data_IF_287787506231
#
_entry.id   IF_287787506231
#
_cell.length_a   1.000
_cell.length_b   1.000
_cell.length_c   1.000
_cell.angle_alpha   90.00
_cell.angle_beta   90.00
_cell.angle_gamma   90.00
#
_symmetry.space_group_name_H-M   'P 1'
#
loop_
_entity.id
_entity.type
_entity.pdbx_description
1 polymer ?
#
# COMPACT_ATOMS: atom_id res chain seq x y z
N UNK A 1 -22.73 -1.61 7.80
CA UNK A 1 -22.39 -0.71 7.46
C UNK A 1 -21.67 -0.12 6.64
N UNK A 2 -21.72 1.65 5.74
CA UNK A 2 -20.95 1.79 5.01
C UNK A 2 -20.01 2.88 5.36
N UNK A 3 -19.63 2.78 6.72
CA UNK A 3 -18.71 3.89 6.87
C UNK A 3 -17.25 3.07 7.58
N UNK A 4 -16.29 3.85 5.96
CA UNK A 4 -14.75 3.15 6.35
C UNK A 4 -13.96 4.07 6.71
N UNK A 5 -13.08 3.99 7.41
CA UNK A 5 -11.96 4.86 8.04
C UNK A 5 -10.77 4.25 7.16
N UNK A 6 -10.31 5.37 6.72
CA UNK A 6 -9.09 5.36 5.99
C UNK A 6 -7.91 5.42 6.34
N UNK A 7 -6.99 4.65 5.92
CA UNK A 7 -5.57 4.36 6.34
C UNK A 7 -4.61 5.26 6.83
N UNK A 8 -4.49 6.06 8.49
CA UNK A 8 -3.81 6.70 8.63
C UNK A 8 -2.38 6.29 9.74
N UNK A 9 -1.29 6.83 9.42
CA UNK A 9 -0.09 6.46 10.24
C UNK A 9 -0.09 7.24 11.32
N UNK A 10 -0.60 6.51 12.45
CA UNK A 10 0.00 7.01 13.92
C UNK A 10 1.35 7.36 14.71
N UNK A 11 1.78 6.47 13.85
CA UNK A 11 3.39 6.48 14.82
C UNK A 11 3.19 5.03 15.92
N UNK A 12 2.26 4.66 16.20
CA UNK A 12 2.26 3.70 17.06
C UNK A 12 2.43 2.22 16.47
N UNK A 13 2.49 1.90 15.03
CA UNK A 13 2.41 0.92 14.76
C UNK A 13 4.27 0.57 14.78
N UNK A 14 4.74 1.68 14.94
CA UNK A 14 6.31 1.79 14.91
C UNK A 14 7.17 0.59 15.94
N UNK A 15 6.31 0.68 17.17
CA UNK A 15 7.39 -0.13 18.70
C UNK A 15 6.10 -0.62 18.62
N UNK A 16 6.71 -2.14 19.25
CA UNK A 16 5.99 -3.64 19.47
C UNK A 16 4.88 -3.09 20.78
N UNK A 17 5.57 -2.76 21.65
CA UNK A 17 5.25 -1.73 23.12
C UNK A 17 3.97 -1.00 23.09
N UNK A 18 3.61 -0.21 22.04
CA UNK A 18 2.65 0.69 21.30
C UNK A 18 1.50 0.22 20.57
N UNK A 19 1.59 -1.30 20.71
CA UNK A 19 -0.05 -2.01 20.00
C UNK A 19 -0.84 -2.14 21.20
N UNK A 20 -0.95 -2.03 22.48
CA UNK A 20 -2.05 -2.32 23.23
C UNK A 20 -2.68 -0.39 23.03
N UNK A 21 -1.85 0.79 23.19
CA UNK A 21 -2.27 1.99 22.49
C UNK A 21 -2.69 2.14 21.27
N UNK A 22 -2.20 0.89 20.25
CA UNK A 22 -2.93 1.12 18.68
C UNK A 22 -4.63 0.31 19.00
N UNK A 23 -4.36 -0.70 19.52
CA UNK A 23 -5.44 -1.37 19.59
C UNK A 23 -6.66 -0.41 20.31
N UNK A 24 -6.45 -0.12 21.43
CA UNK A 24 -7.04 0.94 22.29
C UNK A 24 -7.57 2.16 21.03
N UNK A 25 -7.12 2.96 20.06
CA UNK A 25 -7.39 3.67 19.04
C UNK A 25 -8.17 2.80 17.94
N UNK A 26 -7.89 1.76 18.09
CA UNK A 26 -9.28 1.44 16.80
C UNK A 26 -10.08 0.35 17.23
N UNK A 27 -10.28 0.01 18.61
CA UNK A 27 -11.27 -0.48 19.38
C UNK A 27 -12.38 0.66 19.29
N UNK A 28 -12.18 2.20 19.71
CA UNK A 28 -12.94 3.20 20.32
C UNK A 28 -13.62 3.18 19.48
N UNK A 29 -12.73 3.69 17.92
CA UNK A 29 -13.65 4.22 16.57
C UNK A 29 -14.73 3.11 15.89
N UNK A 30 -14.10 1.49 16.70
CA UNK A 30 -15.19 0.10 16.07
C UNK A 30 -16.41 0.67 16.86
N UNK A 31 -16.04 0.82 18.56
CA UNK A 31 -17.09 0.86 19.40
C UNK A 31 -18.22 2.48 18.61
N UNK A 32 -17.37 3.24 17.79
CA UNK A 32 -18.50 4.53 17.85
C UNK A 32 -19.16 3.94 16.49
N UNK A 33 -19.04 2.84 16.13
CA UNK A 33 -19.78 2.26 14.87
C UNK A 33 -19.38 2.48 13.23
N UNK A 34 -17.80 3.00 13.37
CA UNK A 34 -16.85 2.40 11.99
C UNK A 34 -17.47 1.07 11.69
N UNK A 35 -18.04 0.59 10.37
CA UNK A 35 -17.73 -0.59 9.76
C UNK A 35 -16.72 -1.62 9.38
N UNK A 36 -15.78 -0.45 9.00
CA UNK A 36 -14.20 -0.99 8.47
C UNK A 36 -13.28 0.06 8.74
N UNK A 37 -12.09 -0.45 9.26
CA UNK A 37 -10.98 0.24 9.24
C UNK A 37 -9.54 -0.34 8.49
N UNK A 38 -8.73 1.11 8.00
CA UNK A 38 -7.39 0.21 7.40
C UNK A 38 -6.60 0.71 8.36
N UNK A 39 -5.57 0.35 8.12
CA UNK A 39 -4.22 0.77 9.40
C UNK A 39 -3.46 1.80 8.78
N UNK A 40 -2.43 2.17 9.78
CA UNK A 40 -1.06 2.60 8.73
C UNK A 40 -0.38 1.86 8.42
N UNK A 41 0.49 2.40 7.00
CA UNK A 41 1.12 1.44 6.62
C UNK A 41 1.99 0.62 7.22
N UNK A 42 1.78 -0.77 6.87
CA UNK A 42 3.11 -1.55 7.22
C UNK A 42 4.13 -2.29 6.43
N UNK A 43 5.16 -2.86 6.52
CA UNK A 43 6.46 -3.01 5.88
C UNK A 43 6.56 -4.32 5.84
N UNK A 44 6.33 -4.87 4.23
CA UNK A 44 6.46 -6.17 4.31
C UNK A 44 8.10 -6.55 4.35
N UNK A 45 8.80 -5.87 4.07
CA UNK A 45 10.49 -6.13 4.42
C UNK A 45 11.08 -4.92 4.64
N UNK A 46 12.46 -5.04 5.20
CA UNK A 46 13.04 -3.54 5.93
C UNK A 46 13.11 -2.80 4.43
N UNK A 47 13.35 -3.06 3.27
CA UNK A 47 13.60 -1.81 1.97
C UNK A 47 12.29 -1.24 1.99
N UNK A 48 10.99 -2.12 2.45
CA UNK A 48 10.14 -1.23 2.56
C UNK A 48 10.08 -0.56 3.38
N UNK A 49 10.49 0.13 4.52
CA UNK A 49 10.44 0.91 5.35
C UNK A 49 10.21 2.39 5.52
N UNK A 50 9.54 2.81 5.88
CA UNK A 50 9.23 4.23 5.50
C UNK A 50 10.59 5.24 5.78
N UNK A 51 10.71 4.73 7.57
CA UNK A 51 11.51 5.37 8.20
C UNK A 51 12.19 3.93 8.99
N UNK A 52 14.08 3.99 9.51
CA UNK A 52 14.46 3.21 10.09
C UNK A 52 13.31 2.39 11.18
N UNK A 53 13.18 1.29 11.61
CA UNK A 53 12.55 0.44 12.77
C UNK A 53 10.76 0.91 12.40
N UNK A 54 10.70 1.33 10.90
CA UNK A 54 9.40 1.79 10.79
C UNK A 54 8.31 -0.18 11.19
N UNK A 55 6.81 0.15 11.60
CA UNK A 55 6.33 -1.57 11.49
C UNK A 55 6.36 -2.02 10.16
N UNK A 56 6.55 -3.35 11.01
CA UNK A 56 6.52 -4.54 9.94
C UNK A 56 5.66 -5.76 10.53
N UNK A 57 5.49 -6.58 9.01
CA UNK A 57 4.50 -8.26 9.49
C UNK A 57 5.30 -8.53 8.27
N UNK A 58 6.64 -9.42 8.67
CA UNK A 58 7.28 -10.45 8.34
C UNK A 58 7.63 -11.47 8.84
N UNK A 59 7.74 -11.56 10.06
CA UNK A 59 7.96 -12.87 10.72
C UNK A 59 7.05 -13.45 11.74
N UNK A 60 6.29 -14.28 12.39
CA UNK A 60 6.13 -14.74 13.02
C UNK A 60 5.28 -14.06 14.38
N UNK A 61 6.92 -13.94 14.98
CA UNK A 61 6.57 -13.62 16.13
C UNK A 61 5.79 -11.56 16.10
N UNK A 62 5.67 -11.66 15.20
CA UNK A 62 4.88 -10.17 15.06
C UNK A 62 3.67 -10.47 15.67
N UNK A 63 3.22 -11.18 14.62
CA UNK A 63 1.56 -11.75 14.96
C UNK A 63 0.86 -11.43 16.06
N UNK A 64 1.65 -12.27 16.84
CA UNK A 64 0.85 -11.45 18.57
C UNK A 64 0.77 -10.23 19.09
N UNK A 65 1.29 -9.08 18.64
CA UNK A 65 1.30 -8.10 18.42
C UNK A 65 -0.04 -7.75 17.91
N UNK A 66 -0.10 -7.88 16.50
CA UNK A 66 -1.03 -7.71 15.30
C UNK A 66 -2.07 -8.46 15.86
N UNK A 67 -1.95 -9.42 16.98
CA UNK A 67 -3.61 -10.25 17.31
C UNK A 67 -4.47 -9.05 18.16
N UNK A 68 -3.32 -8.95 18.66
CA UNK A 68 -4.01 -7.66 20.29
C UNK A 68 -4.84 -6.77 19.47
N UNK A 69 -4.68 -6.26 18.42
CA UNK A 69 -5.37 -5.16 17.44
C UNK A 69 -6.55 -5.80 17.10
N UNK A 70 -6.36 -6.40 16.20
CA UNK A 70 -7.40 -7.09 15.56
C UNK A 70 -8.75 -7.91 16.24
N UNK A 71 -8.29 -8.59 17.59
CA UNK A 71 -9.05 -8.95 18.50
C UNK A 71 -9.67 -8.03 19.04
N UNK A 72 -9.65 -6.67 19.69
CA UNK A 72 -9.74 -5.46 20.22
C UNK A 72 -11.22 -4.55 19.32
N UNK A 73 -10.32 -4.85 17.84
CA UNK A 73 -11.97 -4.17 17.04
C UNK A 73 -13.01 -5.53 16.99
N UNK A 74 -12.79 -6.39 16.31
CA UNK A 74 -13.43 -7.57 16.69
C UNK A 74 -14.73 -7.82 17.72
N UNK A 75 -14.35 -7.04 19.04
CA UNK A 75 -15.40 -6.89 20.27
C UNK A 75 -16.72 -6.09 19.92
N UNK A 76 -16.49 -5.51 18.33
CA UNK A 76 -17.44 -4.26 18.32
C UNK A 76 -18.07 -4.47 16.93
N UNK A 77 -17.98 -5.40 16.08
CA UNK A 77 -18.77 -6.52 14.79
C UNK A 77 -17.84 -5.45 13.73
N UNK A 78 -16.63 -4.66 13.73
CA UNK A 78 -15.97 -3.96 13.11
C UNK A 78 -15.20 -4.74 12.20
N UNK A 79 -14.76 -4.64 10.94
CA UNK A 79 -13.66 -5.28 10.09
C UNK A 79 -12.50 -4.21 10.15
N UNK A 80 -11.22 -5.10 10.18
CA UNK A 80 -9.98 -4.68 10.09
C UNK A 80 -9.16 -5.06 9.04
N UNK A 81 -8.36 -4.00 8.10
CA UNK A 81 -7.54 -4.39 7.25
C UNK A 81 -6.52 -3.50 7.04
N UNK A 82 -5.44 -4.58 7.29
CA UNK A 82 -3.82 -3.89 7.20
C UNK A 82 -3.34 -3.53 6.34
N UNK A 83 -2.84 -2.45 6.03
CA UNK A 83 -2.18 -1.87 4.45
C UNK A 83 -0.97 -2.44 4.56
N UNK A 84 -0.33 -2.62 3.14
CA UNK A 84 1.17 -3.17 3.18
C UNK A 84 0.65 -2.34 2.57
N UNK A 85 2.37 -1.61 3.04
CA UNK A 85 2.95 -0.26 2.17
C UNK A 85 5.04 -0.54 2.05
N UNK A 86 5.13 -0.18 0.55
CA UNK A 86 6.64 -0.54 0.23
C UNK A 86 6.46 1.18 0.37
N UNK A 87 7.73 2.09 0.96
CA UNK A 87 8.37 3.34 0.59
C UNK A 87 8.58 3.85 -0.61
N UNK A 88 9.53 2.36 -1.57
CA UNK A 88 10.29 2.68 -2.73
C UNK A 88 11.33 4.21 -2.28
N UNK A 89 11.32 4.83 -3.21
CA UNK A 89 12.18 6.14 -3.38
C UNK A 89 12.07 6.80 -2.22
N UNK A 90 10.83 7.07 -1.96
CA UNK A 90 10.32 7.88 -0.15
C UNK A 90 10.61 7.22 0.78
N UNK A 91 11.21 5.89 1.23
CA UNK A 91 12.18 5.95 2.16
C UNK A 91 13.03 6.29 3.00
N UNK A 92 12.82 7.22 4.12
CA UNK A 92 13.88 8.03 4.82
C UNK A 92 15.41 7.24 5.20
N UNK A 93 15.96 6.03 4.75
CA UNK A 93 17.02 5.62 4.69
C UNK A 93 18.08 5.14 3.12
N UNK A 94 19.22 4.79 3.70
CA UNK A 94 20.08 4.67 2.06
C UNK A 94 19.62 3.59 1.60
N UNK A 95 19.29 2.50 2.06
CA UNK A 95 18.89 0.91 1.03
C UNK A 95 17.95 1.29 0.34
N UNK A 96 17.02 2.39 0.04
CA UNK A 96 15.86 3.11 -0.75
C UNK A 96 16.09 2.17 -1.98
N UNK A 97 15.07 1.49 -2.83
CA UNK A 97 14.73 1.08 -4.14
C UNK A 97 13.17 1.98 -4.62
N UNK A 98 13.83 1.80 -6.10
CA UNK A 98 12.43 1.88 -6.90
C UNK A 98 12.66 1.07 -8.33
N UNK A 99 11.59 1.60 -9.01
CA UNK A 99 11.86 0.82 -10.57
C UNK A 99 13.21 1.17 -10.96
N UNK A 100 13.25 2.90 -11.12
CA UNK A 100 14.53 3.23 -11.72
C UNK A 100 15.33 4.50 -10.52
N UNK A 101 16.64 4.67 -10.63
CA UNK A 101 17.41 5.43 -9.96
C UNK A 101 17.55 6.49 -9.65
N UNK A 102 15.57 7.06 -9.61
CA UNK A 102 15.67 8.46 -9.92
C UNK A 102 15.10 9.11 -7.97
N UNK A 103 16.12 10.16 -7.95
CA UNK A 103 15.63 10.66 -7.15
C UNK A 103 14.48 11.56 -6.56
N UNK A 104 13.68 11.44 -5.62
CA UNK A 104 12.24 11.89 -5.03
C UNK A 104 13.17 13.80 -4.72
N UNK A 105 12.02 14.38 -4.99
CA UNK A 105 12.32 15.89 -4.89
C UNK A 105 12.22 16.02 -2.95
N UNK A 106 11.26 15.09 -2.29
CA UNK A 106 11.35 15.16 -0.78
C UNK A 106 11.57 14.27 -0.04
N UNK A 107 12.76 13.50 -0.62
CA UNK A 107 13.85 12.96 -0.11
C UNK A 107 15.39 12.65 -0.27
N UNK A 108 16.01 12.68 0.96
CA UNK A 108 17.69 12.93 0.87
C UNK A 108 18.27 11.95 0.25
N UNK A 109 17.75 10.85 0.29
CA UNK A 109 18.50 9.33 -0.38
C UNK A 109 18.16 8.98 -1.91
N UNK A 110 18.86 8.90 -2.80
CA UNK A 110 18.72 8.82 -4.41
C UNK A 110 18.49 6.61 -3.70
N UNK A 111 17.69 6.42 -4.57
CA UNK A 111 16.55 4.69 -4.65
C UNK A 111 18.13 4.25 -5.17
N UNK A 112 18.42 2.94 -5.07
CA UNK A 112 18.76 1.66 -6.37
C UNK A 112 17.47 1.29 -6.85
N UNK A 113 17.88 1.08 -8.15
CA UNK A 113 17.15 0.03 -9.31
C UNK A 113 17.15 -1.45 -8.67
N UNK A 114 15.80 -1.75 -8.20
CA UNK A 114 15.36 -3.05 -8.06
C UNK A 114 16.28 -3.80 -9.07
N UNK A 115 16.66 -5.07 -8.75
CA UNK A 115 17.11 -5.94 -10.20
C UNK A 115 15.76 -7.23 -10.47
N UNK A 116 15.54 -7.82 -11.33
CA UNK A 116 14.72 -9.13 -11.20
C UNK A 116 14.67 -9.76 -10.47
N UNK A 117 15.44 -10.52 -9.74
CA UNK A 117 15.09 -11.21 -8.73
C UNK A 117 14.96 -10.39 -7.39
N UNK A 118 15.51 -9.00 -7.03
CA UNK A 118 14.40 -8.96 -5.80
C UNK A 118 12.90 -7.81 -5.95
N UNK A 119 12.83 -7.98 -7.36
CA UNK A 119 11.65 -7.61 -7.92
C UNK A 119 10.34 -8.79 -7.49
N UNK A 120 11.05 -10.33 -8.06
CA UNK A 120 10.53 -11.39 -7.44
C UNK A 120 10.10 -11.60 -5.59
N UNK A 121 11.59 -11.58 -5.41
CA UNK A 121 11.37 -11.25 -3.70
C UNK A 121 10.61 -10.39 -3.43
N UNK A 122 10.23 -9.39 -3.39
CA UNK A 122 9.28 -8.34 -3.42
C UNK A 122 7.78 -8.94 -3.54
N UNK A 123 7.89 -9.61 -4.59
CA UNK A 123 6.46 -10.11 -4.35
C UNK A 123 5.82 -11.28 -3.62
N UNK A 124 6.87 -12.41 -3.31
CA UNK A 124 7.08 -13.03 -2.17
C UNK A 124 6.87 -12.10 -0.51
N UNK A 125 7.32 -11.43 -0.46
CA UNK A 125 7.49 -10.48 0.73
C UNK A 125 5.81 -10.35 0.87
N UNK A 126 5.15 -9.67 0.01
CA UNK A 126 3.82 -8.99 -0.15
C UNK A 126 2.96 -9.85 0.35
N UNK A 127 3.19 -11.47 -0.51
CA UNK A 127 2.51 -12.55 -0.41
C UNK A 127 2.28 -13.38 1.18
N UNK A 128 3.91 -13.41 1.75
CA UNK A 128 4.42 -13.63 2.96
C UNK A 128 3.69 -12.86 4.53
N UNK A 129 3.28 -11.59 3.95
CA UNK A 129 2.73 -10.31 5.14
C UNK A 129 1.47 -10.53 4.36
N UNK A 130 0.98 -10.73 3.79
CA UNK A 130 -0.78 -10.81 3.85
C UNK A 130 -1.13 -12.36 4.82
N UNK A 131 -0.25 -13.78 4.08
CA UNK A 131 -0.75 -14.68 5.24
C UNK A 131 -0.39 -14.51 6.14
N UNK A 132 0.36 -13.52 7.02
CA UNK A 132 0.61 -13.35 8.26
C UNK A 132 -0.39 -12.54 8.71
N UNK A 133 -0.53 -11.45 8.53
CA UNK A 133 -2.23 -10.80 8.39
C UNK A 133 -3.06 -11.67 8.63
N UNK A 134 -3.69 -12.34 8.13
CA UNK A 134 -4.85 -13.76 7.88
C UNK A 134 -4.17 -14.10 9.31
N UNK A 135 -3.36 -14.47 9.49
CA UNK A 135 -2.90 -15.65 10.99
C UNK A 135 -3.14 -14.10 11.86
N UNK A 136 -2.89 -13.27 12.02
CA UNK A 136 -3.03 -11.80 13.03
C UNK A 136 -4.62 -11.95 13.15
N UNK A 137 -5.56 -12.37 12.53
CA UNK A 137 -6.86 -12.22 12.52
C UNK A 137 -7.47 -11.22 11.84
N UNK A 138 -6.72 -10.19 10.81
CA UNK A 138 -7.47 -9.27 9.98
C UNK A 138 -8.38 -9.62 8.95
N UNK A 139 -9.21 -8.85 8.24
CA UNK A 139 -10.28 -9.39 7.40
C UNK A 139 -9.78 -8.78 6.15
N UNK A 140 -8.62 -8.18 5.91
CA UNK A 140 -7.88 -8.23 4.71
C UNK A 140 -6.81 -7.78 4.90
N UNK A 141 -5.96 -7.03 3.55
CA UNK A 141 -5.09 -6.07 3.19
C UNK A 141 -5.70 -5.29 2.16
N UNK A 142 -5.19 -3.98 2.64
CA UNK A 142 -5.12 -2.98 1.36
C UNK A 142 -3.56 -2.85 0.94
N UNK A 143 -3.32 -2.95 -0.29
CA UNK A 143 -2.03 -3.39 -1.10
C UNK A 143 -2.21 -1.90 -1.39
N UNK A 144 -0.89 -0.78 -1.28
CA UNK A 144 -0.30 0.80 -0.94
C UNK A 144 -0.16 0.64 -2.92
N UNK A 145 -1.16 0.94 -3.68
CA UNK A 145 -0.23 1.36 -4.61
C UNK A 145 -0.27 2.89 -5.42
N UNK A 146 -0.83 4.05 -4.43
CA UNK A 146 -0.60 5.06 -4.73
C UNK A 146 0.58 5.91 -4.37
N UNK A 147 0.31 7.48 -4.53
CA UNK A 147 0.95 8.32 -3.80
C UNK A 147 2.36 8.50 -3.96
N UNK A 148 2.72 8.14 -4.90
CA UNK A 148 4.43 7.67 -5.58
C UNK A 148 5.05 6.66 -4.75
N UNK A 149 4.48 6.05 -3.61
CA UNK A 149 5.30 5.01 -2.97
C UNK A 149 5.40 3.74 -4.74
N UNK A 150 5.86 2.13 -4.12
CA UNK A 150 7.09 1.55 -4.69
C UNK A 150 5.67 1.25 -5.97
N UNK A 151 4.75 0.44 -5.38
CA UNK A 151 4.00 0.30 -6.64
C UNK A 151 3.45 1.39 -7.99
N UNK A 152 3.42 2.55 -7.52
CA UNK A 152 2.74 3.46 -8.43
C UNK A 152 4.04 3.86 -8.84
N UNK A 153 5.22 3.92 -8.02
CA UNK A 153 6.75 4.26 -9.01
C UNK A 153 7.25 3.40 -10.10
N UNK A 154 6.10 1.92 -10.17
CA UNK A 154 6.55 1.05 -11.04
C UNK A 154 5.38 1.30 -12.50
N UNK A 155 4.36 1.79 -11.95
CA UNK A 155 3.00 1.81 -13.02
C UNK A 155 3.18 3.34 -13.88
N UNK A 156 4.06 4.24 -12.88
CA UNK A 156 3.64 5.27 -13.44
C UNK A 156 5.54 5.60 -14.28
N UNK A 157 5.23 6.68 -15.52
CA UNK A 157 6.51 6.82 -16.33
C UNK A 157 7.60 7.73 -15.78
N UNK A 158 6.92 8.53 -15.01
CA UNK A 158 8.26 9.69 -14.25
C UNK A 158 9.14 9.11 -13.16
N UNK A 159 8.89 7.37 -12.32
CA UNK A 159 9.12 7.16 -12.02
C UNK A 159 10.07 5.42 -12.02
N UNK A 160 9.33 5.45 -13.70
CA UNK A 160 9.98 3.91 -14.05
C UNK A 160 10.57 4.55 -15.53
N UNK A 161 11.59 4.27 -15.55
CA UNK A 161 12.33 4.31 -16.56
C UNK A 161 13.28 3.01 -16.99
N UNK A 162 12.46 2.10 -16.83
CA UNK A 162 13.08 0.41 -17.29
C UNK A 162 13.07 0.22 -18.90
N UNK A 163 13.63 -0.71 -19.40
CA UNK A 163 13.53 -0.98 -20.77
C UNK A 163 13.43 -2.60 -20.93
N UNK A 164 13.02 -3.16 -19.92
CA UNK A 164 13.15 -4.34 -19.60
C UNK A 164 11.57 -4.92 -19.18
N UNK A 165 11.02 -6.21 -19.31
CA UNK A 165 9.48 -6.62 -18.90
C UNK A 165 8.97 -5.99 -17.79
N UNK A 166 9.60 -4.95 -16.83
CA UNK A 166 8.94 -4.05 -15.88
C UNK A 166 9.15 -2.91 -16.21
N UNK A 167 9.39 -2.14 -17.20
CA UNK A 167 9.02 -1.28 -17.89
C UNK A 167 8.71 -0.45 -19.20
N UNK A 168 8.60 0.65 -19.67
CA UNK A 168 8.17 1.11 -21.11
C UNK A 168 7.01 1.00 -20.99
N UNK A 169 6.05 0.28 -21.71
CA UNK A 169 5.01 -0.46 -22.20
C UNK A 169 4.01 0.01 -20.80
N UNK A 170 2.36 -0.01 -20.70
CA UNK A 170 1.77 0.18 -19.72
C UNK A 170 1.76 -1.15 -19.00
N UNK A 171 1.59 -2.37 -20.27
CA UNK A 171 1.16 -3.70 -19.62
C UNK A 171 2.56 -4.21 -18.55
N UNK A 172 3.71 -3.67 -19.27
CA UNK A 172 4.98 -4.10 -18.50
C UNK A 172 5.13 -3.42 -17.16
N UNK A 173 4.62 -2.23 -17.14
CA UNK A 173 4.90 -1.26 -15.60
C UNK A 173 3.84 -1.65 -14.82
N UNK A 174 2.32 -2.25 -15.56
CA UNK A 174 1.52 -2.92 -14.31
C UNK A 174 2.01 -4.21 -13.53
N UNK A 175 3.08 -4.81 -14.70
CA UNK A 175 3.17 -6.38 -14.35
C UNK A 175 3.54 -6.28 -12.42
N UNK A 176 3.89 -5.45 -11.94
CA UNK A 176 4.80 -5.55 -10.98
C UNK A 176 3.04 -5.82 -9.45
N UNK A 177 2.56 -4.93 -9.75
CA UNK A 177 1.47 -5.12 -8.94
C UNK A 177 0.21 -5.96 -9.47
N UNK A 178 -0.22 -6.16 -10.69
CA UNK A 178 -0.93 -7.30 -10.86
C UNK A 178 -0.25 -8.24 -10.45
N UNK A 179 1.25 -8.98 -10.59
CA UNK A 179 1.56 -10.10 -9.90
C UNK A 179 1.49 -10.09 -8.33
N UNK A 180 1.90 -9.07 -7.51
CA UNK A 180 1.52 -8.77 -6.38
C UNK A 180 0.09 -9.54 -6.04
N UNK A 181 -0.62 -8.46 -6.36
CA UNK A 181 -2.29 -9.13 -6.18
C UNK A 181 -2.42 -10.70 -6.14
N UNK A 182 -2.07 -11.34 -7.48
CA UNK A 182 -2.25 -12.54 -7.83
C UNK A 182 -1.70 -13.38 -6.70
N UNK A 183 -0.42 -12.59 -6.02
CA UNK A 183 0.58 -13.96 -5.36
C UNK A 183 -0.22 -13.52 -4.06
N UNK A 184 -0.70 -12.40 -3.76
CA UNK A 184 -1.44 -12.32 -2.16
C UNK A 184 -2.75 -12.96 -2.40
N UNK A 185 -3.73 -12.80 -3.53
CA UNK A 185 -4.79 -13.65 -3.77
C UNK A 185 -4.66 -15.19 -3.56
N UNK A 186 -3.33 -15.70 -3.94
CA UNK A 186 -2.58 -17.05 -3.91
C UNK A 186 -2.64 -17.37 -2.31
N UNK A 187 -2.00 -16.95 -1.70
CA UNK A 187 -1.79 -16.54 -0.41
C UNK A 187 -2.63 -16.56 0.60
N UNK A 188 -3.63 -15.94 0.62
CA UNK A 188 -4.74 -15.82 1.62
C UNK A 188 -6.22 -16.53 0.76
N UNK A 189 -6.71 -17.04 0.30
CA UNK A 189 -7.51 -17.53 -0.36
C UNK A 189 -8.53 -16.42 -0.96
N UNK A 190 -10.05 -16.67 -1.68
CA UNK A 190 -11.10 -16.03 -1.82
C UNK A 190 -11.65 -15.30 -1.02
N UNK A 191 -11.52 -16.11 -0.05
CA UNK A 191 -12.76 -15.07 0.78
C UNK A 191 -12.43 -13.77 1.71
N UNK A 192 -11.24 -13.63 1.83
CA UNK A 192 -10.28 -12.84 2.20
C UNK A 192 -10.19 -11.28 1.11
N UNK A 193 -10.51 -10.51 2.19
CA UNK A 193 -10.92 -9.00 1.57
C UNK A 193 -9.30 -8.27 0.74
N UNK A 194 -9.02 -8.22 -0.67
CA UNK A 194 -8.03 -7.69 -0.67
C UNK A 194 -8.37 -6.14 -1.53
N UNK A 195 -7.81 -4.82 -1.23
CA UNK A 195 -8.15 -3.44 -1.58
C UNK A 195 -6.81 -3.43 -1.89
N UNK A 196 -6.53 -2.45 -3.06
CA UNK A 196 -5.71 -1.98 -3.87
C UNK A 196 -5.96 -0.64 -3.49
N UNK A 197 -5.39 0.58 -3.17
CA UNK A 197 -5.27 1.57 -3.22
C UNK A 197 -4.29 2.38 -4.16
N UNK A 198 -4.78 2.69 -5.21
CA UNK A 198 -4.48 3.38 -6.42
C UNK A 198 -4.88 5.07 -6.50
N UNK A 199 -4.06 5.82 -7.44
CA UNK A 199 -4.06 7.06 -7.79
C UNK A 199 -4.72 7.49 -9.22
N UNK A 200 -5.81 8.14 -9.15
CA UNK A 200 -6.60 8.19 -10.07
C UNK A 200 -5.97 9.34 -11.11
N UNK A 201 -5.58 10.45 -10.33
CA UNK A 201 -4.68 11.02 -11.12
C UNK A 201 -3.16 11.37 -9.96
N UNK A 202 -2.30 11.69 -10.82
CA UNK A 202 -0.53 11.28 -9.88
C UNK A 202 -0.20 13.08 -9.81
N UNK A 203 -1.03 13.95 -10.28
CA UNK A 203 -0.84 15.27 -10.16
C UNK A 203 0.70 15.81 -10.24
N UNK A 204 1.65 14.83 -10.90
CA UNK A 204 3.09 14.86 -11.65
C UNK A 204 3.20 15.14 -12.88
N UNK A 205 4.17 15.50 -13.34
CA UNK A 205 4.70 15.49 -14.34
C UNK A 205 5.19 14.40 -14.91
N UNK A 206 4.80 13.59 -16.34
CA UNK A 206 4.68 12.95 -17.26
C UNK A 206 4.38 11.08 -15.89
N UNK A 207 2.60 11.70 -15.23
CA UNK A 207 1.45 10.73 -14.87
C UNK A 207 1.63 9.74 -15.74
N UNK A 208 0.22 9.09 -14.80
CA UNK A 208 -0.55 8.11 -15.86
C UNK A 208 -1.48 8.55 -16.43
N UNK A 209 -1.74 8.67 -17.45
CA UNK A 209 -3.10 8.54 -18.62
C UNK A 209 -4.53 8.04 -17.90
N UNK A 210 -5.21 8.72 -18.51
CA UNK A 210 -6.36 8.26 -17.77
C UNK A 210 -6.80 6.43 -18.45
N UNK A 211 -6.55 6.38 -19.58
CA UNK A 211 -6.40 5.35 -19.95
C UNK A 211 -5.35 4.60 -19.42
N UNK A 212 -4.96 4.64 -19.20
CA UNK A 212 -3.71 3.63 -18.60
C UNK A 212 -4.03 3.41 -17.16
N UNK A 213 -4.81 4.12 -16.74
CA UNK A 213 -5.51 4.00 -14.83
C UNK A 213 -6.84 2.72 -15.25
N UNK A 214 -7.47 3.20 -16.21
CA UNK A 214 -8.87 2.43 -16.63
C UNK A 214 -7.98 0.52 -16.89
N UNK A 215 -7.05 1.05 -17.74
CA UNK A 215 -6.33 -0.46 -17.78
C UNK A 215 -5.60 -1.31 -16.81
N UNK A 216 -5.15 -0.56 -15.87
CA UNK A 216 -4.51 -0.83 -14.54
C UNK A 216 -5.39 -1.18 -13.74
N UNK A 217 -6.80 -0.79 -13.59
CA UNK A 217 -7.88 -1.03 -12.55
C UNK A 217 -8.42 -2.13 -13.11
N UNK A 218 -8.44 -2.85 -14.55
CA UNK A 218 -9.15 -3.78 -15.02
C UNK A 218 -8.26 -5.03 -15.05
N UNK A 219 -6.60 -4.77 -14.53
CA UNK A 219 -5.94 -5.76 -14.77
C UNK A 219 -6.02 -6.48 -13.06
N UNK A 220 -6.12 -4.94 -12.55
CA UNK A 220 -5.97 -5.63 -11.17
C UNK A 220 -7.40 -6.04 -10.30
N UNK A 221 -8.31 -5.71 -11.51
CA UNK A 221 -9.83 -6.50 -10.58
C UNK A 221 -9.47 -8.10 -10.86
N UNK A 222 -9.07 -8.07 -12.66
CA UNK A 222 -8.60 -9.78 -12.77
C UNK A 222 -8.37 -10.17 -12.08
N UNK A 223 -6.67 -10.08 -11.51
CA UNK A 223 -6.26 -10.44 -10.65
C UNK A 223 -6.19 -10.54 -9.30
N UNK A 224 -7.72 -10.40 -8.95
CA UNK A 224 -7.89 -10.74 -7.43
C UNK A 224 -8.65 -9.64 -6.80
N UNK A 225 -8.66 -8.53 -7.16
CA UNK A 225 -9.21 -7.18 -6.34
C UNK A 225 -10.61 -7.18 -6.23
N UNK A 226 -10.73 -6.81 -4.51
CA UNK A 226 -12.39 -6.57 -4.62
C UNK A 226 -12.58 -5.59 -4.31
N UNK A 227 -12.18 -4.36 -3.89
CA UNK A 227 -11.84 -2.96 -3.31
C UNK A 227 -10.64 -1.99 -3.91
N UNK A 228 -11.56 -1.13 -5.05
CA UNK A 228 -10.76 -0.13 -4.96
C UNK A 228 -10.62 0.57 -4.31
N UNK A 229 -9.88 1.54 -3.67
CA UNK A 229 -9.65 2.57 -2.94
C UNK A 229 -8.91 4.07 -3.72
N UNK A 230 -9.47 4.67 -4.19
CA UNK A 230 -9.14 5.74 -4.94
C UNK A 230 -8.18 6.91 -4.21
N UNK A 231 -7.28 7.35 -4.83
CA UNK A 231 -6.20 8.73 -3.91
C UNK A 231 -6.21 9.42 -5.18
N UNK A 232 -5.56 10.56 -4.79
CA UNK A 232 -5.13 11.79 -6.09
C UNK A 232 -3.74 12.07 -5.11
N UNK A 233 -2.96 12.46 -6.64
CA UNK A 233 -1.62 12.63 -6.00
C UNK A 233 -0.33 11.71 -5.32
N UNK A 234 0.73 12.89 -5.44
CA UNK A 234 1.92 12.12 -4.90
C UNK A 234 2.61 13.27 -4.08
N UNK A 235 3.22 12.14 -2.94
CA UNK A 235 3.49 13.40 -2.26
C UNK A 235 4.61 14.45 -2.31
N UNK A 236 4.73 14.51 -3.78
CA UNK A 236 6.01 15.46 -4.18
C UNK A 236 5.22 16.58 -4.93
N UNK A 237 3.83 15.75 -5.63
CA UNK A 237 3.22 16.84 -5.82
C UNK A 237 2.61 18.06 -4.77
N UNK A 238 3.09 19.10 -5.29
CA UNK A 238 2.80 20.62 -4.30
C UNK A 238 1.17 21.10 -4.76
N UNK A 239 0.71 20.35 -4.84
CA UNK A 239 -0.54 20.48 -4.87
C UNK A 239 -1.51 20.28 -3.27
N UNK A 240 -1.74 20.58 -2.44
CA UNK A 240 -2.28 19.84 -1.50
C UNK A 240 -3.51 19.02 -1.33
N UNK A 241 -3.58 18.05 -1.29
CA UNK A 241 -4.36 17.30 -1.16
C UNK A 241 -5.76 17.21 -0.61
N UNK A 242 -5.88 18.49 0.45
CA UNK A 242 -7.03 19.40 0.89
C UNK A 242 -7.20 20.33 0.11
N UNK A 243 -6.71 20.76 -0.90
CA UNK A 243 -6.93 21.91 -1.83
C UNK A 243 -8.27 21.72 -2.65
N UNK A 244 -9.57 22.22 -2.27
CA UNK A 244 -10.82 22.36 -2.69
C UNK A 244 -10.30 22.62 -4.54
N UNK A 245 -9.51 22.75 -4.99
CA UNK A 245 -9.47 22.73 -6.83
C UNK A 245 -8.96 21.60 -7.49
N UNK A 246 -9.11 19.91 -6.70
CA UNK A 246 -9.38 19.19 -7.48
C UNK A 246 -11.12 19.01 -8.59
N UNK A 247 -10.30 18.93 -9.82
CA UNK A 247 -11.73 19.05 -10.49
C UNK A 247 -12.65 18.02 -10.72
N UNK A 248 -13.63 18.64 -10.29
CA UNK A 248 -15.02 18.32 -9.67
C UNK A 248 -15.22 16.66 -10.52
N UNK A 249 -14.41 16.69 -11.86
CA UNK A 249 -14.59 15.26 -12.53
C UNK A 249 -13.74 14.10 -12.18
N UNK A 250 -12.46 14.44 -11.18
CA UNK A 250 -11.69 13.45 -10.60
C UNK A 250 -12.49 13.01 -9.67
N UNK A 251 -14.17 12.57 -9.10
CA UNK A 251 -14.52 12.41 -8.31
C UNK A 251 -15.96 11.70 -8.76
N UNK A 252 -15.61 11.41 -10.07
CA UNK A 252 -17.24 11.31 -10.88
C UNK A 252 -17.09 10.47 -12.43
N UNK A 253 -15.44 9.98 -12.22
CA UNK A 253 -14.96 9.43 -12.66
C UNK A 253 -14.59 7.88 -12.63
#
# INVERSE_FOLDING_TARGET
>A
NRVVMGSMHTGLEDRFWDYGKLAAYFAERAKGGVGMMITGGIAPNRQAWLKPLAGSLNHYADVLNHRRLTSAVHRYDSKIIMQILHAGRYAYHPFSVSASPIKSAINPFKPRQLSDAKILSTIEDFANTAKLAKLAGYDGVEIMGSEGYLLNQFICPRANQRTDRWGGSVENRMRLPVEIVKAVRKAVGEKFIIIYRMSLIDLVPNGNTWPEIVQISQALEAAGVNIMNTGIGWHEARVPTIATQVPRMAFRQ
#
